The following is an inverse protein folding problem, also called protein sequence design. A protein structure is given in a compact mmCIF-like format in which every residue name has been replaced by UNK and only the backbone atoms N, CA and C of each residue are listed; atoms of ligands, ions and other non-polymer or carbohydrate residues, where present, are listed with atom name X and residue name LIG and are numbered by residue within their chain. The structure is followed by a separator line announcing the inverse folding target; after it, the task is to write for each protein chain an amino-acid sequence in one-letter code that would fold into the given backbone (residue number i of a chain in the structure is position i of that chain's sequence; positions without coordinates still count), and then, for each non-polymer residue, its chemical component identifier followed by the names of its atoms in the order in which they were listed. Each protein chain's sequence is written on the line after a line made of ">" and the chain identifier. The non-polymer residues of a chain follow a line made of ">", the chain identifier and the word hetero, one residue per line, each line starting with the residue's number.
data_IF_782528636015
#
_entry.id   IF_782528636015
#
_cell.length_a   1.000
_cell.length_b   1.000
_cell.length_c   1.000
_cell.angle_alpha   90.00
_cell.angle_beta   90.00
_cell.angle_gamma   90.00
#
_symmetry.space_group_name_H-M   'P 1'
#
loop_
_entity.id
_entity.type
_entity.pdbx_description
1 polymer ?
#
# COMPACT_ATOMS: atom_id res chain seq x y z
N UNK A 1 -11.56 -8.28 3.40
CA UNK A 1 -10.34 -7.61 3.61
C UNK A 1 -9.30 -7.98 4.67
N UNK A 2 -8.39 -8.37 4.49
CA UNK A 2 -6.89 -8.91 5.32
C UNK A 2 -6.78 -7.87 6.43
N UNK A 3 -6.72 -8.94 7.53
CA UNK A 3 -6.80 -7.84 8.76
C UNK A 3 -5.63 -7.75 9.36
N UNK A 4 -4.86 -6.86 9.19
CA UNK A 4 -3.48 -6.65 9.00
C UNK A 4 -2.98 -6.76 11.10
N UNK A 5 -3.65 -6.57 11.78
CA UNK A 5 -3.10 -6.86 12.79
C UNK A 5 -3.67 -8.46 13.57
N UNK A 6 -4.12 -9.30 12.54
CA UNK A 6 -3.57 -10.87 12.58
C UNK A 6 -1.96 -10.85 12.44
N UNK A 7 -1.94 -10.17 11.36
CA UNK A 7 -0.26 -10.10 11.04
C UNK A 7 0.70 -9.88 12.22
N UNK A 8 0.95 -9.04 12.61
CA UNK A 8 1.78 -8.61 14.24
C UNK A 8 2.08 -9.34 15.36
N UNK A 9 3.21 -9.64 15.44
CA UNK A 9 3.42 -10.21 16.40
C UNK A 9 2.96 -9.31 18.17
N UNK A 10 1.64 -9.21 18.72
CA UNK A 10 1.16 -8.91 19.98
C UNK A 10 2.05 -8.94 20.81
N UNK A 11 3.30 -10.35 21.21
CA UNK A 11 4.12 -10.72 22.13
C UNK A 11 5.27 -10.94 21.88
N UNK A 12 6.06 -10.13 21.55
CA UNK A 12 7.63 -10.36 20.72
C UNK A 12 8.05 -10.37 21.73
N UNK A 13 9.20 -11.99 21.06
CA UNK A 13 10.39 -12.61 22.11
C UNK A 13 10.98 -11.27 21.69
N UNK A 14 12.55 -11.39 22.66
CA UNK A 14 13.44 -10.22 23.11
C UNK A 14 14.20 -10.36 21.67
N UNK A 15 14.19 -11.08 20.37
CA UNK A 15 15.14 -11.76 19.25
C UNK A 15 14.27 -10.29 18.18
N UNK A 16 12.70 -10.44 18.72
CA UNK A 16 12.25 -9.45 17.51
C UNK A 16 12.11 -8.14 18.26
N UNK A 17 12.44 -7.75 19.18
CA UNK A 17 12.75 -7.01 19.96
C UNK A 17 13.76 -6.05 19.69
N UNK A 18 15.13 -6.61 19.53
CA UNK A 18 16.16 -6.56 19.01
C UNK A 18 16.36 -6.17 17.44
N UNK A 19 15.76 -7.25 16.45
CA UNK A 19 15.33 -6.96 14.82
C UNK A 19 14.77 -5.24 15.28
N UNK A 20 13.81 -4.86 16.11
CA UNK A 20 13.11 -3.61 15.99
C UNK A 20 14.38 -2.30 16.26
N UNK A 21 15.14 -2.76 17.42
CA UNK A 21 16.21 -2.03 17.87
C UNK A 21 17.14 -1.58 16.77
N UNK A 22 17.61 -2.28 16.19
CA UNK A 22 18.38 -2.24 14.63
C UNK A 22 17.63 -2.09 13.84
N UNK A 23 16.61 -2.07 13.47
CA UNK A 23 16.01 -1.11 12.56
C UNK A 23 15.76 0.32 12.96
N UNK A 24 16.00 0.73 14.41
CA UNK A 24 15.67 2.01 14.14
C UNK A 24 17.21 2.96 14.59
N UNK A 25 17.93 1.51 14.76
CA UNK A 25 19.49 2.51 14.66
C UNK A 25 20.17 2.29 13.24
N UNK A 26 19.80 1.88 12.46
CA UNK A 26 19.78 2.26 10.88
C UNK A 26 19.18 3.03 10.32
N UNK A 27 18.18 2.94 10.33
CA UNK A 27 16.89 4.07 9.81
C UNK A 27 17.16 4.95 10.28
N UNK A 28 16.99 5.83 11.58
CA UNK A 28 17.45 7.05 11.95
C UNK A 28 18.51 7.43 11.21
N UNK A 29 19.36 7.01 11.54
CA UNK A 29 21.30 7.66 10.89
C UNK A 29 20.52 8.00 9.10
N UNK A 30 19.82 6.95 8.49
CA UNK A 30 19.44 6.36 7.10
C UNK A 30 18.60 7.90 6.48
N UNK A 31 17.60 8.12 7.48
CA UNK A 31 16.75 9.27 7.33
C UNK A 31 17.68 10.62 7.41
N UNK A 32 18.47 10.93 8.55
CA UNK A 32 19.45 11.99 8.80
C UNK A 32 20.22 12.39 7.42
N UNK A 33 20.68 10.98 6.60
CA UNK A 33 21.21 11.48 5.68
C UNK A 33 20.78 11.64 4.18
N UNK A 34 19.69 11.32 4.05
CA UNK A 34 18.91 11.61 3.42
C UNK A 34 18.26 12.72 3.38
N UNK A 35 17.91 13.57 4.65
CA UNK A 35 17.46 14.94 4.59
C UNK A 35 18.52 15.77 4.98
N UNK A 36 19.72 15.17 4.55
CA UNK A 36 21.46 15.80 4.30
C UNK A 36 21.35 16.48 2.85
N UNK A 37 21.28 15.04 2.24
CA UNK A 37 21.06 15.26 0.41
C UNK A 37 20.10 15.98 0.53
N UNK A 38 18.60 16.05 0.46
CA UNK A 38 18.01 16.59 0.13
C UNK A 38 18.03 17.82 0.39
N UNK A 39 18.84 18.47 1.28
CA UNK A 39 19.15 20.04 1.67
C UNK A 39 20.23 20.54 0.56
N UNK A 40 21.04 19.43 0.47
CA UNK A 40 21.99 19.74 -0.73
C UNK A 40 22.01 20.28 -1.97
N UNK A 41 20.69 18.89 -2.55
CA UNK A 41 20.09 19.19 -3.66
C UNK A 41 19.01 20.32 -3.63
N UNK A 42 18.62 20.67 -2.96
CA UNK A 42 17.69 22.49 -2.68
C UNK A 42 18.10 23.76 -2.63
N UNK A 43 20.00 23.67 -2.26
CA UNK A 43 20.23 24.24 -2.34
C UNK A 43 20.29 25.33 -1.16
N UNK A 44 20.16 24.58 -0.09
CA UNK A 44 19.49 25.74 0.88
C UNK A 44 20.38 24.18 2.34
N UNK A 45 20.96 24.70 2.95
CA UNK A 45 21.48 24.34 3.93
C UNK A 45 21.31 24.25 4.75
N UNK A 46 20.20 22.66 4.77
CA UNK A 46 19.32 22.42 6.43
C UNK A 46 20.26 22.32 7.15
N UNK A 47 20.08 22.31 7.92
CA UNK A 47 20.39 22.94 9.68
C UNK A 47 21.03 21.34 9.80
N UNK A 48 22.44 21.59 9.82
CA UNK A 48 23.38 19.95 10.15
C UNK A 48 23.02 19.74 11.35
N UNK A 49 22.86 21.02 12.53
CA UNK A 49 22.34 20.69 13.56
C UNK A 49 21.45 19.63 13.93
N UNK A 50 19.97 19.87 13.27
CA UNK A 50 18.99 19.47 13.77
C UNK A 50 19.32 17.88 12.77
N UNK A 51 19.72 17.47 11.46
CA UNK A 51 19.84 16.47 11.20
C UNK A 51 20.78 15.39 12.12
N UNK A 52 22.01 16.29 12.69
CA UNK A 52 22.70 15.25 13.56
C UNK A 52 22.18 15.09 14.79
N UNK A 53 21.52 15.83 15.53
CA UNK A 53 20.40 15.90 16.47
C UNK A 53 18.92 14.31 16.30
N UNK A 54 18.96 14.27 15.40
CA UNK A 54 18.11 13.55 14.89
C UNK A 54 18.18 11.94 14.56
N UNK A 55 19.30 11.81 13.83
CA UNK A 55 20.00 10.78 13.19
C UNK A 55 21.14 10.57 14.80
N UNK A 56 21.74 11.46 15.21
CA UNK A 56 22.51 10.77 16.88
C UNK A 56 21.42 10.22 17.95
N UNK A 57 20.92 11.12 18.12
CA UNK A 57 19.66 10.81 19.03
C UNK A 57 18.61 9.59 18.31
N UNK A 58 18.31 9.43 17.50
CA UNK A 58 17.51 7.98 16.98
C UNK A 58 18.60 6.84 17.40
N UNK A 59 20.04 6.86 17.22
CA UNK A 59 20.37 5.85 17.01
C UNK A 59 20.80 5.50 19.01
N UNK A 60 20.91 6.79 19.34
CA UNK A 60 21.14 6.56 20.83
C UNK A 60 20.46 5.54 21.55
N UNK A 61 18.71 6.54 21.29
CA UNK A 61 17.58 5.51 21.74
C UNK A 61 17.23 4.15 20.74
N UNK A 62 18.01 4.05 19.72
CA UNK A 62 17.70 2.26 19.15
C UNK A 62 18.40 1.81 20.34
N UNK A 63 20.06 1.95 20.38
CA UNK A 63 20.74 1.46 21.29
C UNK A 63 20.65 1.14 22.60
N UNK A 64 19.91 2.31 23.50
CA UNK A 64 19.15 2.18 24.53
C UNK A 64 18.28 0.52 24.59
N UNK A 65 17.50 0.83 23.39
CA UNK A 65 15.96 0.11 23.36
C UNK A 65 16.57 -1.43 23.26
N UNK A 66 18.17 -1.49 22.09
CA UNK A 66 18.72 -2.88 22.08
C UNK A 66 19.31 -3.44 23.78
N UNK A 67 19.59 -2.42 24.57
CA UNK A 67 20.51 -2.67 25.74
C UNK A 67 18.93 -3.34 26.89
N UNK A 68 17.97 -2.00 26.50
CA UNK A 68 16.95 -2.92 27.50
C UNK A 68 15.34 -3.39 26.62
N UNK A 69 15.24 -4.34 26.21
CA UNK A 69 13.93 -4.65 25.75
C UNK A 69 12.64 -4.46 25.83
N UNK A 70 12.80 -4.57 27.53
CA UNK A 70 11.35 -4.37 28.05
C UNK A 70 10.73 -3.22 28.29
N UNK A 71 11.27 -2.04 27.67
CA UNK A 71 11.10 -0.81 27.16
C UNK A 71 10.49 -0.52 25.70
N UNK A 72 11.19 -1.16 25.08
CA UNK A 72 11.25 -1.39 23.36
C UNK A 72 9.73 -1.95 23.27
N UNK A 73 8.93 -3.04 24.17
CA UNK A 73 8.02 -3.76 23.84
C UNK A 73 6.23 -3.12 23.79
N UNK A 74 6.16 -1.61 24.52
CA UNK A 74 5.15 -1.15 24.24
C UNK A 74 5.45 -0.30 23.17
N UNK A 75 6.30 0.45 22.89
CA UNK A 75 7.17 1.25 21.63
C UNK A 75 6.76 -0.06 20.55
N UNK A 76 7.00 -0.94 20.51
CA UNK A 76 6.67 -1.81 19.46
C UNK A 76 5.35 -2.27 19.05
N UNK A 77 5.09 -2.19 20.34
CA UNK A 77 2.83 -2.54 19.74
C UNK A 77 2.46 -1.48 19.35
N UNK A 78 2.73 -0.57 20.16
CA UNK A 78 2.20 0.70 19.35
C UNK A 78 2.18 1.22 17.97
N UNK A 79 3.77 1.06 18.01
CA UNK A 79 4.30 1.40 16.49
C UNK A 79 3.42 0.55 15.68
N UNK A 80 3.57 -0.59 15.70
CA UNK A 80 2.82 -1.64 14.74
C UNK A 80 1.72 -1.63 14.69
N UNK A 81 0.74 -1.45 15.93
CA UNK A 81 -0.61 -1.13 15.84
C UNK A 81 -1.19 0.29 14.65
N UNK A 82 -0.06 1.17 14.86
CA UNK A 82 -0.74 2.60 14.07
C UNK A 82 0.23 2.06 12.63
N UNK A 83 1.33 1.49 12.41
CA UNK A 83 1.45 1.07 11.20
C UNK A 83 -0.21 0.07 10.64
N UNK A 84 -0.43 -0.47 10.84
CA UNK A 84 -1.80 -1.54 10.32
C UNK A 84 -2.76 -0.26 10.37
N UNK A 85 -3.24 0.97 10.83
CA UNK A 85 -4.37 1.73 10.85
C UNK A 85 -4.14 2.58 9.93
N UNK A 86 -2.98 3.05 9.54
CA UNK A 86 -2.19 3.34 7.89
C UNK A 86 -2.44 2.54 6.84
N UNK A 87 -2.39 1.57 7.39
CA UNK A 87 -1.79 0.30 5.89
C UNK A 87 -3.52 0.40 5.91
N UNK A 88 -5.11 0.10 6.23
CA UNK A 88 -5.93 0.34 6.28
C UNK A 88 -6.38 1.19 5.32
N UNK A 89 -6.42 2.57 5.78
CA UNK A 89 -6.55 3.67 4.89
C UNK A 89 -5.71 4.06 3.65
N UNK A 90 -4.22 3.86 3.53
CA UNK A 90 -3.60 3.38 2.04
C UNK A 90 -3.49 2.67 1.40
N UNK A 91 -4.43 1.37 1.86
CA UNK A 91 -4.98 -0.19 1.23
C UNK A 91 -6.22 0.37 0.54
N UNK A 92 -7.07 1.14 1.41
CA UNK A 92 -8.26 1.80 0.70
C UNK A 92 -8.51 2.92 -0.24
N UNK A 93 -7.85 3.97 -0.11
CA UNK A 93 -7.65 4.96 -0.92
C UNK A 93 -6.51 5.03 -1.87
N UNK A 94 -5.82 3.23 -1.98
CA UNK A 94 -5.36 3.40 -3.31
C UNK A 94 -6.24 2.40 -4.18
N UNK A 95 -6.65 1.61 -3.69
CA UNK A 95 -7.88 1.05 -4.38
C UNK A 95 -8.86 1.97 -4.98
N UNK A 96 -9.61 2.42 -3.87
CA UNK A 96 -10.19 3.25 -4.23
C UNK A 96 -10.19 4.39 -5.69
N UNK A 97 -8.32 4.80 -5.56
CA UNK A 97 -7.78 5.92 -6.54
C UNK A 97 -7.58 4.63 -7.85
N UNK A 98 -7.31 3.77 -7.99
CA UNK A 98 -7.07 2.54 -9.02
C UNK A 98 -8.69 2.50 -9.72
N UNK A 99 -9.79 2.26 -9.06
CA UNK A 99 -11.02 1.98 -9.56
C UNK A 99 -11.48 3.55 -10.09
N UNK A 100 -11.51 4.84 -9.63
CA UNK A 100 -11.99 5.89 -9.95
C UNK A 100 -11.00 6.61 -10.85
N UNK A 101 -9.13 6.31 -10.99
CA UNK A 101 -8.57 7.09 -11.80
C UNK A 101 -8.15 6.37 -12.90
N UNK A 102 -8.07 4.92 -12.83
CA UNK A 102 -7.89 3.75 -14.26
C UNK A 102 -9.31 3.24 -14.25
N UNK A 103 -10.34 2.29 -13.63
CA UNK A 103 -10.93 1.86 -14.46
C UNK A 103 -11.91 2.61 -14.88
N UNK A 104 -12.22 3.87 -14.16
CA UNK A 104 -13.31 4.78 -14.68
C UNK A 104 -12.76 5.71 -15.59
N UNK A 105 -11.59 6.01 -15.59
CA UNK A 105 -11.07 6.86 -16.93
C UNK A 105 -11.07 5.89 -17.91
N UNK A 106 -10.60 4.59 -17.86
CA UNK A 106 -10.91 3.80 -19.02
C UNK A 106 -12.06 3.51 -19.95
N UNK A 107 -13.14 3.29 -19.30
CA UNK A 107 -14.16 3.34 -18.91
C UNK A 107 -15.12 4.99 -19.37
N UNK A 108 -14.09 6.04 -19.13
CA UNK A 108 -14.56 7.10 -19.84
C UNK A 108 -14.57 7.24 -20.96
N UNK A 109 -12.94 6.82 -21.35
CA UNK A 109 -12.62 7.01 -22.60
C UNK A 109 -12.92 5.90 -23.68
N UNK A 110 -13.54 4.90 -22.95
CA UNK A 110 -14.10 3.98 -24.44
C UNK A 110 -15.75 4.68 -24.60
N UNK A 111 -16.27 5.21 -24.02
CA UNK A 111 -17.79 5.92 -23.61
C UNK A 111 -17.31 7.60 -25.08
N UNK A 112 -15.94 8.13 -24.67
CA UNK A 112 -16.12 9.33 -25.36
C UNK A 112 -15.99 8.80 -26.88
N UNK A 113 -15.36 7.90 -26.97
CA UNK A 113 -14.94 6.96 -28.16
C UNK A 113 -16.15 6.02 -28.94
N UNK A 114 -17.46 6.62 -28.41
CA UNK A 114 -18.72 5.68 -28.76
C UNK A 114 -18.59 4.05 -28.41
N UNK A 115 -18.08 3.58 -28.08
CA UNK A 115 -18.10 1.93 -27.81
C UNK A 115 -18.69 2.26 -26.26
N UNK A 116 -20.01 1.98 -26.50
CA UNK A 116 -20.74 1.25 -25.54
C UNK A 116 -20.99 -0.11 -25.53
N UNK A 117 -20.49 -1.06 -24.76
CA UNK A 117 -20.46 -3.11 -24.53
C UNK A 117 -21.50 -3.01 -24.06
N UNK A 118 -22.68 -2.06 -23.40
CA UNK A 118 -23.73 -2.61 -22.85
C UNK A 118 -24.80 -1.63 -23.51
N UNK A 119 -26.03 -1.87 -24.01
CA UNK A 119 -26.92 -0.74 -24.20
C UNK A 119 -27.71 -0.49 -22.41
N UNK A 120 -27.36 0.93 -22.62
CA UNK A 120 -27.84 1.33 -20.91
C UNK A 120 -29.07 1.97 -21.12
N UNK A 121 -29.52 2.28 -22.25
CA UNK A 121 -30.80 2.83 -21.91
C UNK A 121 -32.10 1.76 -22.43
N UNK A 122 -33.20 1.66 -21.56
CA UNK A 122 -34.31 0.17 -22.16
C UNK A 122 -35.20 0.49 -23.39
N UNK A 123 -35.17 -0.06 -24.36
CA UNK A 123 -35.54 -0.28 -25.34
C UNK A 123 -37.29 -0.30 -25.08
N UNK A 124 -38.26 0.76 -25.07
CA UNK A 124 -39.57 0.60 -24.39
C UNK A 124 -40.41 -0.18 -25.96
N UNK A 125 -39.76 -0.45 -27.36
CA UNK A 125 -40.24 -0.56 -28.08
C UNK A 125 -39.67 -2.72 -28.24
N UNK A 126 -39.00 -2.86 -27.50
CA UNK A 126 -38.52 -3.83 -27.76
C UNK A 126 -39.52 -5.10 -26.72
N UNK A 127 -39.81 -5.91 -27.56
CA UNK A 127 -40.96 -7.01 -27.21
C UNK A 127 -40.15 -7.87 -26.02
N UNK A 128 -38.43 -8.23 -26.09
CA UNK A 128 -37.93 -8.67 -25.65
C UNK A 128 -36.45 -7.96 -25.33
N UNK A 129 -35.70 -8.39 -24.56
CA UNK A 129 -33.92 -7.79 -24.58
C UNK A 129 -33.12 -8.95 -24.58
N UNK A 130 -33.88 -10.36 -24.80
CA UNK A 130 -33.05 -11.66 -25.12
C UNK A 130 -32.09 -11.22 -26.29
N UNK A 131 -30.93 -11.86 -26.37
CA UNK A 131 -29.88 -11.70 -27.39
C UNK A 131 -29.80 -13.20 -27.60
N UNK A 132 -29.95 -13.57 -28.94
CA UNK A 132 -30.06 -15.05 -29.33
C UNK A 132 -28.06 -15.73 -29.41
N UNK A 133 -27.98 -16.72 -28.28
CA UNK A 133 -26.58 -16.71 -28.48
C UNK A 133 -26.46 -17.90 -29.80
N UNK A 134 -25.08 -17.47 -30.40
CA UNK A 134 -24.51 -18.01 -31.78
C UNK A 134 -24.87 -19.03 -31.58
N UNK A 135 -25.20 -20.33 -32.88
CA UNK A 135 -25.15 -21.07 -33.25
C UNK A 135 -24.06 -22.09 -32.24
N UNK A 136 -24.39 -23.19 -31.65
CA UNK A 136 -23.28 -23.79 -30.67
C UNK A 136 -22.73 -24.78 -31.62
N UNK A 137 -21.76 -24.54 -31.65
CA UNK A 137 -20.55 -25.32 -32.72
C UNK A 137 -20.91 -26.97 -32.66
N UNK A 138 -20.46 -27.18 -33.52
CA UNK A 138 -20.58 -28.97 -33.65
C UNK A 138 -20.32 -29.65 -32.79
N UNK A 139 -21.43 -30.66 -32.09
CA UNK A 139 -20.53 -31.64 -31.55
C UNK A 139 -18.98 -31.91 -31.43
N UNK A 140 -18.58 -32.26 -32.48
CA UNK A 140 -17.54 -33.06 -32.98
C UNK A 140 -16.16 -32.25 -33.02
N UNK A 141 -16.32 -30.51 -32.76
CA UNK A 141 -15.51 -29.24 -32.58
C UNK A 141 -15.35 -29.49 -31.08
N UNK A 142 -15.93 -30.19 -30.00
CA UNK A 142 -15.19 -30.28 -28.62
C UNK A 142 -14.60 -31.22 -28.65
N UNK A 143 -13.83 -32.22 -29.73
CA UNK A 143 -12.85 -33.22 -29.88
C UNK A 143 -11.57 -32.18 -30.41
N UNK A 144 -11.64 -30.82 -30.56
CA UNK A 144 -10.52 -30.59 -31.25
C UNK A 144 -10.68 -28.57 -30.80
N UNK A 145 -10.12 -28.66 -29.74
CA UNK A 145 -10.31 -27.59 -29.00
C UNK A 145 -9.32 -26.44 -29.03
N UNK A 146 -7.90 -27.44 -30.06
CA UNK A 146 -6.64 -25.87 -30.73
C UNK A 146 -6.53 -26.31 -31.84
#
# INVERSE_FOLDING_TARGET
>A
MVNPFKEVNWNPDRAALRTFARSLVIGFPCVAVAFLLAGLLAGKGWNLSFALKLGGGGAAAGALFYVVPAIARPFYIVWYALACCVGIVVGNVLLGLIFYVLVTGIGFLKRLGGRQPIRKTPDRQASTYWVDAPPAPEAKRYYRQF
#
